data_IF_707805680177
#
_entry.id   IF_707805680177
#
_cell.length_a   1.000
_cell.length_b   1.000
_cell.length_c   1.000
_cell.angle_alpha   90.00
_cell.angle_beta   90.00
_cell.angle_gamma   90.00
#
_symmetry.space_group_name_H-M   'P 1'
#
loop_
_entity.id
_entity.type
_entity.pdbx_description
1 polymer ?
#
# COMPACT_ATOMS: atom_id res chain seq x y z
N UNK A 1 -42.91 -0.72 -28.27
CA UNK A 1 -41.97 0.98 -27.48
C UNK A 1 -41.75 0.98 -26.62
N UNK A 2 -41.02 0.21 -25.53
CA UNK A 2 -41.20 0.65 -24.21
C UNK A 2 -40.04 -0.08 -23.22
N UNK A 3 -39.21 0.54 -23.89
CA UNK A 3 -37.37 -0.38 -23.88
C UNK A 3 -36.73 0.96 -22.91
N UNK A 4 -37.20 1.34 -21.61
CA UNK A 4 -36.28 2.91 -21.43
C UNK A 4 -36.10 3.29 -19.94
N UNK A 5 -36.96 2.24 -18.91
CA UNK A 5 -36.92 2.08 -17.88
C UNK A 5 -36.35 1.59 -16.42
N UNK A 6 -35.15 0.79 -17.01
CA UNK A 6 -34.40 0.00 -16.28
C UNK A 6 -33.03 0.63 -16.28
N UNK A 7 -32.90 2.49 -16.66
CA UNK A 7 -31.30 2.66 -16.69
C UNK A 7 -30.96 3.74 -15.45
N UNK A 8 -31.70 4.11 -14.65
CA UNK A 8 -31.48 5.08 -13.30
C UNK A 8 -31.20 4.57 -12.12
N UNK A 9 -31.20 3.25 -11.77
CA UNK A 9 -30.91 2.81 -10.33
C UNK A 9 -29.74 2.81 -9.80
N UNK A 10 -28.95 3.30 -10.73
CA UNK A 10 -27.17 3.16 -10.38
C UNK A 10 -26.57 4.38 -10.44
N UNK A 11 -27.16 5.64 -11.16
CA UNK A 11 -26.24 7.05 -11.14
C UNK A 11 -26.43 7.63 -9.82
N UNK A 12 -27.72 7.45 -8.96
CA UNK A 12 -28.12 8.33 -8.02
C UNK A 12 -27.51 8.45 -6.62
N UNK A 13 -26.19 7.25 -6.55
CA UNK A 13 -25.18 7.38 -5.11
C UNK A 13 -24.56 8.52 -5.25
N UNK A 14 -23.81 9.08 -6.09
CA UNK A 14 -22.66 9.78 -6.50
C UNK A 14 -23.73 11.25 -6.10
N UNK A 15 -24.65 11.41 -6.12
CA UNK A 15 -25.78 12.59 -6.52
C UNK A 15 -26.32 12.50 -5.14
N UNK A 16 -26.44 12.06 -4.41
CA UNK A 16 -26.85 12.31 -2.93
C UNK A 16 -26.22 12.57 -1.92
N UNK A 17 -25.40 12.45 -2.02
CA UNK A 17 -23.57 12.87 -1.16
C UNK A 17 -24.03 14.50 -1.31
N UNK A 18 -24.31 15.14 -1.65
CA UNK A 18 -23.77 16.44 -2.37
C UNK A 18 -25.59 17.34 -2.19
N UNK A 19 -26.67 16.17 -1.10
CA UNK A 19 -27.85 16.47 -1.27
C UNK A 19 -28.09 17.10 0.55
N UNK A 20 -27.40 16.69 1.20
CA UNK A 20 -27.39 16.67 2.45
C UNK A 20 -26.24 16.44 3.03
N UNK A 21 -25.48 18.01 3.07
CA UNK A 21 -23.91 18.04 3.97
C UNK A 21 -23.71 17.95 5.01
N UNK A 22 -24.66 17.87 5.80
CA UNK A 22 -25.17 17.80 7.32
C UNK A 22 -24.58 16.49 7.96
N UNK A 23 -24.71 15.82 7.31
CA UNK A 23 -24.49 14.50 8.19
C UNK A 23 -23.34 13.27 7.55
N UNK A 24 -22.87 14.33 6.57
CA UNK A 24 -21.60 13.70 6.16
C UNK A 24 -20.63 14.28 7.50
N UNK A 25 -20.44 15.70 7.56
CA UNK A 25 -20.14 16.69 8.31
C UNK A 25 -20.23 16.34 9.66
N UNK A 26 -20.73 15.65 10.69
CA UNK A 26 -21.12 15.33 11.45
C UNK A 26 -20.49 13.97 12.02
N UNK A 27 -20.36 12.85 10.57
CA UNK A 27 -20.12 11.49 10.75
C UNK A 27 -18.19 12.23 10.80
N UNK A 28 -17.79 13.34 10.28
CA UNK A 28 -16.26 13.75 9.86
C UNK A 28 -15.85 14.43 11.01
N UNK A 29 -16.46 14.87 11.71
CA UNK A 29 -15.97 15.74 13.08
C UNK A 29 -16.40 14.72 14.24
N UNK A 30 -17.08 13.66 14.43
CA UNK A 30 -16.85 12.80 15.48
C UNK A 30 -15.90 11.89 15.44
N UNK A 31 -16.39 11.05 13.87
CA UNK A 31 -14.83 9.97 13.65
C UNK A 31 -13.81 10.49 13.28
N UNK A 32 -13.30 11.11 12.76
CA UNK A 32 -12.24 11.79 12.65
C UNK A 32 -11.04 11.88 13.61
N UNK A 33 -11.69 12.79 14.71
CA UNK A 33 -10.86 12.96 16.08
C UNK A 33 -10.62 11.79 17.06
N UNK A 34 -11.88 10.84 17.10
CA UNK A 34 -12.02 9.75 17.32
C UNK A 34 -11.15 8.59 16.58
N UNK A 35 -10.79 8.32 15.54
CA UNK A 35 -9.68 7.58 14.68
C UNK A 35 -8.65 8.08 15.42
N UNK A 36 -7.88 9.28 15.11
CA UNK A 36 -6.75 9.77 15.63
C UNK A 36 -6.60 9.65 16.77
N UNK A 37 -7.28 9.77 17.98
CA UNK A 37 -6.91 9.55 19.31
C UNK A 37 -6.93 8.10 19.47
N UNK A 38 -7.93 7.39 19.19
CA UNK A 38 -7.52 5.66 19.35
C UNK A 38 -6.06 4.89 18.54
N UNK A 39 -5.87 5.80 17.30
CA UNK A 39 -4.85 5.45 16.69
C UNK A 39 -3.47 6.11 17.86
N UNK A 40 -3.69 7.28 18.29
CA UNK A 40 -2.61 7.24 19.55
C UNK A 40 -2.34 6.45 20.41
N UNK A 41 -3.51 6.37 21.08
CA UNK A 41 -3.51 5.74 21.93
C UNK A 41 -2.97 4.04 22.40
N UNK A 42 -2.97 3.44 20.88
CA UNK A 42 -2.76 2.39 20.39
C UNK A 42 -1.36 2.44 19.73
N UNK A 43 -0.79 3.51 19.76
CA UNK A 43 0.54 3.78 18.83
C UNK A 43 1.52 2.67 19.57
N UNK A 44 1.55 2.77 20.93
CA UNK A 44 3.11 1.91 21.40
C UNK A 44 2.65 0.49 21.60
N UNK A 45 1.57 0.10 21.42
CA UNK A 45 1.62 -1.57 20.79
C UNK A 45 1.53 -1.53 19.76
N UNK A 46 1.19 -0.55 18.44
CA UNK A 46 1.53 -1.20 17.36
C UNK A 46 3.09 -1.00 17.07
N UNK A 47 3.71 0.26 17.81
CA UNK A 47 4.87 -0.40 17.66
C UNK A 47 6.07 -1.30 18.02
N UNK A 48 5.17 -1.56 19.20
CA UNK A 48 5.65 -2.48 19.51
C UNK A 48 5.57 -4.22 18.73
N UNK A 49 4.45 -3.77 18.37
CA UNK A 49 4.02 -5.32 17.18
C UNK A 49 4.56 -5.31 15.97
N UNK A 50 5.14 -4.01 15.47
CA UNK A 50 5.94 -3.83 14.40
C UNK A 50 7.59 -4.54 14.73
N UNK A 51 7.94 -4.43 16.24
CA UNK A 51 9.00 -4.80 16.21
C UNK A 51 9.49 -5.96 16.41
N UNK A 52 8.40 -6.66 16.92
CA UNK A 52 8.46 -7.94 17.26
C UNK A 52 8.09 -8.89 15.70
N UNK A 53 6.86 -8.23 15.02
CA UNK A 53 6.50 -8.94 13.74
C UNK A 53 7.93 -8.68 12.82
N UNK A 54 8.70 -7.45 12.72
CA UNK A 54 10.04 -7.98 11.84
C UNK A 54 11.35 -8.54 12.42
N UNK A 55 11.14 -8.70 13.61
CA UNK A 55 12.19 -9.39 14.42
C UNK A 55 11.77 -11.05 14.54
N UNK A 56 10.69 -11.42 14.51
CA UNK A 56 10.75 -12.66 14.16
C UNK A 56 10.11 -12.67 12.47
N UNK A 57 9.52 -12.47 11.55
CA UNK A 57 10.01 -12.82 10.05
C UNK A 57 11.70 -12.88 9.66
N UNK A 58 12.23 -11.63 10.80
CA UNK A 58 13.43 -11.67 10.08
C UNK A 58 14.62 -13.27 10.60
N UNK A 59 14.04 -13.58 11.89
CA UNK A 59 14.43 -14.85 12.18
C UNK A 59 14.28 -15.86 11.27
N UNK A 60 12.48 -15.61 10.74
CA UNK A 60 12.15 -16.74 9.77
C UNK A 60 12.59 -16.78 8.69
N UNK A 61 13.30 -16.00 8.01
CA UNK A 61 14.30 -15.92 6.35
C UNK A 61 15.31 -15.48 6.45
N UNK A 62 16.07 -15.42 7.80
CA UNK A 62 17.58 -15.49 7.83
C UNK A 62 18.04 -14.04 7.23
N UNK A 63 17.15 -13.17 7.84
CA UNK A 63 17.94 -11.77 7.49
C UNK A 63 18.10 -10.86 8.72
N UNK A 64 19.31 -10.07 8.75
CA UNK A 64 19.74 -9.43 10.20
C UNK A 64 19.35 -8.25 10.26
N UNK A 65 17.85 -7.73 10.23
CA UNK A 65 16.83 -6.79 10.48
C UNK A 65 16.20 -6.47 11.86
N UNK A 66 17.01 -5.39 12.41
CA UNK A 66 16.13 -4.84 13.86
C UNK A 66 15.49 -3.47 13.84
N UNK A 67 14.73 -3.32 14.86
CA UNK A 67 14.12 -2.14 15.18
C UNK A 67 14.42 -1.79 16.17
N UNK A 68 14.76 -0.55 16.56
CA UNK A 68 15.22 0.20 17.62
C UNK A 68 13.64 1.22 18.13
N UNK A 69 13.71 1.02 19.26
CA UNK A 69 12.62 2.19 19.93
C UNK A 69 13.86 3.12 19.99
N UNK A 70 13.48 4.51 19.40
CA UNK A 70 13.85 5.40 19.31
C UNK A 70 12.79 6.60 19.92
N UNK A 71 13.39 6.85 21.44
CA UNK A 71 12.83 8.37 22.07
C UNK A 71 12.71 9.01 21.83
N UNK A 72 11.95 9.38 20.13
CA UNK A 72 11.90 11.18 19.43
C UNK A 72 11.10 11.75 19.99
N UNK A 73 11.41 12.33 21.30
CA UNK A 73 10.86 13.33 22.24
C UNK A 73 10.33 14.69 21.62
N UNK A 74 9.26 14.35 21.08
CA UNK A 74 8.34 15.49 20.59
C UNK A 74 7.63 15.26 18.74
N UNK A 75 7.42 14.20 18.71
CA UNK A 75 7.15 13.42 17.14
C UNK A 75 5.65 12.61 17.80
N UNK A 76 5.16 13.40 17.25
CA UNK A 76 3.68 12.44 17.31
C UNK A 76 3.16 11.21 16.44
N UNK A 77 3.42 10.28 17.20
CA UNK A 77 3.05 9.15 16.32
C UNK A 77 4.32 8.29 15.98
N UNK A 78 5.70 8.71 16.43
CA UNK A 78 7.16 8.44 15.80
C UNK A 78 7.31 7.11 15.64
N UNK A 79 7.22 6.50 14.33
CA UNK A 79 7.52 5.07 14.08
C UNK A 79 9.27 4.59 14.86
N UNK A 80 9.52 3.59 15.41
CA UNK A 80 10.62 3.16 15.51
C UNK A 80 11.70 3.61 14.37
N UNK A 81 13.04 3.13 15.29
CA UNK A 81 13.85 2.95 14.00
C UNK A 81 14.46 1.85 13.26
N UNK A 82 14.47 2.12 11.80
CA UNK A 82 14.98 0.41 11.64
C UNK A 82 16.49 0.38 11.26
N UNK A 83 16.90 -0.51 11.05
CA UNK A 83 18.65 -0.87 11.36
C UNK A 83 18.51 -2.06 10.58
N UNK A 84 19.52 -2.03 9.30
CA UNK A 84 20.14 -3.01 8.86
C UNK A 84 21.75 -3.61 9.26
N UNK A 85 21.81 -4.39 9.80
CA UNK A 85 22.73 -5.26 9.90
C UNK A 85 23.99 -5.31 9.18
N UNK A 86 23.96 -5.30 8.10
CA UNK A 86 24.33 -5.78 6.36
C UNK A 86 23.88 -4.76 5.25
N UNK A 87 24.33 -5.13 4.55
CA UNK A 87 24.62 -4.41 3.23
C UNK A 87 24.32 -4.67 1.81
N UNK A 88 23.81 -4.44 1.32
CA UNK A 88 23.25 -5.18 -0.19
C UNK A 88 24.34 -4.87 -1.66
N UNK A 89 24.13 -6.22 -1.78
CA UNK A 89 25.35 -6.34 -2.71
C UNK A 89 24.89 -5.65 -4.19
N UNK A 90 25.66 -5.23 -4.92
CA UNK A 90 25.83 -5.09 -6.33
C UNK A 90 25.29 -5.81 -7.45
N UNK A 91 24.67 -5.58 -8.36
CA UNK A 91 24.57 -7.16 -9.28
C UNK A 91 25.68 -8.16 -9.80
N UNK A 92 25.72 -8.62 -9.38
CA UNK A 92 26.86 -9.75 -10.28
C UNK A 92 26.51 -10.05 -11.83
N UNK A 93 27.26 -10.26 -12.86
CA UNK A 93 27.19 -9.95 -13.83
C UNK A 93 26.24 -11.20 -14.38
N UNK A 94 26.47 -12.49 -14.04
CA UNK A 94 25.35 -13.53 -14.19
C UNK A 94 23.89 -12.89 -14.27
N UNK A 95 23.85 -12.64 -13.04
CA UNK A 95 21.96 -12.17 -12.10
C UNK A 95 21.58 -10.73 -13.58
N UNK A 96 22.60 -9.98 -13.61
CA UNK A 96 22.62 -8.97 -14.71
C UNK A 96 22.06 -9.64 -15.76
N UNK A 97 22.84 -10.36 -16.85
CA UNK A 97 22.37 -11.00 -17.52
C UNK A 97 20.83 -11.63 -17.47
N UNK A 98 20.92 -12.51 -16.76
CA UNK A 98 19.83 -13.77 -16.49
C UNK A 98 18.91 -12.68 -16.48
N UNK A 99 19.01 -11.62 -15.38
CA UNK A 99 17.74 -10.65 -15.32
C UNK A 99 17.12 -9.92 -16.56
N UNK A 100 17.92 -9.50 -17.63
CA UNK A 100 18.09 -8.85 -18.75
C UNK A 100 16.94 -10.13 -19.77
N UNK A 101 17.73 -10.98 -19.93
CA UNK A 101 16.95 -12.23 -20.91
C UNK A 101 15.56 -12.22 -20.60
N UNK A 102 15.34 -12.61 -18.93
CA UNK A 102 13.97 -12.81 -18.59
C UNK A 102 12.88 -11.94 -18.91
N UNK A 103 13.38 -10.38 -18.56
CA UNK A 103 12.76 -8.99 -18.90
C UNK A 103 12.48 -9.01 -20.37
N UNK A 104 13.68 -9.74 -20.85
CA UNK A 104 13.70 -9.20 -22.80
C UNK A 104 12.25 -10.57 -23.21
N UNK A 105 12.15 -11.73 -22.47
CA UNK A 105 11.62 -12.81 -22.75
C UNK A 105 9.79 -12.36 -22.26
N UNK A 106 9.76 -11.94 -21.16
CA UNK A 106 8.93 -11.71 -20.22
C UNK A 106 8.12 -10.01 -21.38
N UNK A 107 8.64 -9.68 -21.41
CA UNK A 107 8.36 -8.22 -22.49
C UNK A 107 8.35 -8.86 -23.94
N UNK A 108 8.95 -9.41 -24.48
CA UNK A 108 7.79 -10.15 -25.78
C UNK A 108 6.93 -10.71 -25.67
N UNK A 109 6.95 -11.83 -24.64
CA UNK A 109 5.79 -12.70 -24.62
C UNK A 109 4.77 -12.23 -24.05
N UNK A 110 4.51 -10.88 -23.84
CA UNK A 110 3.69 -10.05 -23.61
C UNK A 110 2.93 -9.69 -24.32
N UNK A 111 3.21 -9.49 -25.56
CA UNK A 111 2.43 -9.27 -27.03
C UNK A 111 1.77 -10.29 -27.71
N UNK A 112 1.72 -11.60 -27.05
CA UNK A 112 1.15 -12.91 -27.99
C UNK A 112 -0.43 -13.35 -26.77
N UNK A 113 -0.25 -12.42 -26.23
CA UNK A 113 -1.68 -12.91 -25.57
C UNK A 113 -3.04 -12.20 -26.32
N UNK A 114 -4.04 -12.74 -25.66
CA UNK A 114 -5.57 -12.85 -25.96
C UNK A 114 -5.99 -11.62 -25.29
N UNK A 115 -7.01 -10.99 -25.52
CA UNK A 115 -7.62 -9.55 -25.35
C UNK A 115 -7.67 -9.95 -23.67
N UNK A 116 -8.47 -10.84 -23.33
CA UNK A 116 -9.07 -11.26 -21.52
C UNK A 116 -7.66 -10.65 -20.69
N UNK A 117 -6.58 -11.09 -21.41
CA UNK A 117 -5.30 -11.10 -20.44
C UNK A 117 -4.89 -9.54 -20.44
N UNK A 118 -5.38 -8.22 -21.16
CA UNK A 118 -5.01 -7.21 -21.42
C UNK A 118 -4.05 -6.53 -19.90
N UNK A 119 -4.72 -6.30 -18.96
CA UNK A 119 -4.23 -5.51 -17.87
C UNK A 119 -2.85 -6.44 -17.45
N UNK A 120 -3.18 -7.83 -17.55
CA UNK A 120 -1.91 -8.33 -16.42
C UNK A 120 -0.57 -8.20 -18.19
N UNK A 121 -0.82 -8.23 -19.11
CA UNK A 121 0.27 -7.93 -20.39
C UNK A 121 0.28 -6.93 -20.24
N UNK A 122 -0.01 -5.36 -19.96
CA UNK A 122 0.37 -4.26 -19.79
C UNK A 122 1.12 -4.03 -18.46
N UNK A 123 0.37 -4.84 -17.50
CA UNK A 123 1.53 -4.81 -16.24
C UNK A 123 2.99 -5.21 -16.38
N UNK A 124 2.68 -6.97 -16.94
CA UNK A 124 4.51 -6.94 -17.15
C UNK A 124 4.95 -6.68 -17.97
N UNK A 125 4.80 -5.65 -19.07
CA UNK A 125 5.26 -4.64 -19.77
C UNK A 125 6.34 -3.72 -19.50
N UNK A 126 5.58 -2.74 -18.34
CA UNK A 126 5.69 -2.14 -17.40
C UNK A 126 6.46 -2.49 -16.48
N UNK A 127 6.53 -3.61 -15.71
CA UNK A 127 7.37 -4.23 -14.84
C UNK A 127 8.79 -4.95 -15.73
N UNK A 128 8.93 -5.34 -17.10
CA UNK A 128 10.11 -5.78 -17.72
C UNK A 128 10.79 -4.74 -18.32
N UNK A 129 9.90 -3.55 -18.67
CA UNK A 129 10.50 -2.15 -19.22
C UNK A 129 11.15 -1.53 -18.04
N UNK A 130 10.81 -1.34 -16.63
CA UNK A 130 11.62 -0.65 -15.69
C UNK A 130 12.89 -1.67 -15.39
N UNK A 131 12.42 -2.83 -15.56
CA UNK A 131 13.66 -3.93 -15.35
C UNK A 131 14.98 -3.85 -16.11
N UNK A 132 14.94 -3.57 -17.19
CA UNK A 132 15.32 -3.45 -18.64
C UNK A 132 16.22 -1.80 -18.39
N UNK A 133 15.31 -0.58 -18.25
CA UNK A 133 16.01 0.54 -17.54
C UNK A 133 17.32 0.12 -16.58
N UNK A 134 16.42 -0.49 -15.50
CA UNK A 134 17.53 -0.62 -14.36
C UNK A 134 18.83 -1.58 -15.16
N UNK A 135 18.65 -3.14 -15.85
CA UNK A 135 19.68 -3.68 -16.23
C UNK A 135 20.56 -2.46 -17.32
N UNK A 136 20.10 -2.03 -17.76
CA UNK A 136 21.19 -0.71 -18.72
C UNK A 136 22.11 0.04 -17.84
N UNK A 137 21.29 0.29 -16.84
CA UNK A 137 21.56 1.37 -15.70
C UNK A 137 23.21 0.61 -15.40
N UNK A 138 23.01 -0.65 -14.90
CA UNK A 138 24.00 -1.54 -13.84
C UNK A 138 24.87 -2.07 -15.31
N UNK A 139 24.75 -2.01 -16.60
CA UNK A 139 25.33 -2.48 -17.66
C UNK A 139 26.60 -1.32 -17.78
N UNK A 140 25.96 -0.10 -17.26
CA UNK A 140 26.29 1.34 -17.85
C UNK A 140 27.78 1.29 -16.80
N UNK A 141 26.91 1.59 -15.44
CA UNK A 141 27.52 1.94 -14.30
C UNK A 141 27.42 0.94 -13.13
N UNK A 142 28.55 -0.59 -12.98
CA UNK A 142 28.11 -1.16 -12.15
C UNK A 142 28.05 -1.12 -10.70
N UNK A 143 29.08 -0.11 -9.88
CA UNK A 143 29.27 0.14 -8.86
C UNK A 143 29.09 1.68 -8.37
N UNK A 144 27.78 1.81 -9.38
CA UNK A 144 27.71 3.46 -8.74
C UNK A 144 25.93 3.86 -8.60
N UNK A 145 25.60 3.16 -7.88
CA UNK A 145 24.25 3.22 -7.70
C UNK A 145 23.54 3.83 -6.49
N UNK A 146 22.95 4.98 -6.42
CA UNK A 146 22.69 6.36 -5.47
C UNK A 146 22.01 5.65 -4.39
N UNK A 147 21.49 4.72 -3.98
CA UNK A 147 20.81 4.36 -3.17
C UNK A 147 21.61 3.39 -2.61
N UNK A 148 21.21 3.47 -0.88
CA UNK A 148 21.53 2.08 -0.10
C UNK A 148 20.58 1.10 0.31
N UNK A 149 20.23 -0.06 0.43
CA UNK A 149 19.70 -0.79 1.23
C UNK A 149 18.45 0.00 2.09
N UNK A 150 19.15 0.25 3.19
CA UNK A 150 19.26 1.34 4.48
C UNK A 150 18.19 2.15 4.05
N UNK A 151 18.97 3.09 2.89
CA UNK A 151 17.99 3.97 3.20
C UNK A 151 16.48 3.31 2.22
N UNK A 152 16.32 3.08 1.13
CA UNK A 152 14.92 1.92 0.40
C UNK A 152 14.24 1.87 1.82
N UNK A 153 14.72 0.79 2.56
CA UNK A 153 13.61 0.07 3.17
C UNK A 153 13.39 1.09 4.35
N UNK A 154 14.67 2.52 4.72
CA UNK A 154 13.64 3.36 5.63
C UNK A 154 12.76 3.82 5.02
N UNK A 155 13.26 4.59 3.81
CA UNK A 155 11.98 5.10 2.73
C UNK A 155 10.32 4.31 2.63
N UNK A 156 10.61 3.17 2.35
CA UNK A 156 9.43 2.14 2.30
C UNK A 156 8.63 1.93 3.73
N UNK A 157 9.80 1.91 4.85
CA UNK A 157 8.56 2.11 6.38
C UNK A 157 8.12 3.24 6.73
N UNK A 158 8.94 4.20 6.22
CA UNK A 158 7.98 5.56 6.66
C UNK A 158 7.28 6.13 5.88
N UNK A 159 7.13 5.59 4.19
CA UNK A 159 5.91 5.95 3.64
C UNK A 159 4.97 4.97 3.87
N UNK A 160 4.72 3.61 4.17
CA UNK A 160 3.72 2.79 4.68
C UNK A 160 3.57 3.60 6.51
N UNK A 161 4.21 3.72 7.21
CA UNK A 161 3.78 4.73 8.17
C UNK A 161 3.10 5.72 8.21
N UNK A 162 3.26 6.71 7.22
CA UNK A 162 2.31 7.49 6.93
C UNK A 162 0.97 7.52 6.54
N UNK A 163 1.24 6.58 5.64
CA UNK A 163 -0.23 5.72 4.32
C UNK A 163 -0.94 5.00 5.92
N UNK A 164 -0.58 4.79 7.21
CA UNK A 164 -1.46 4.04 8.37
C UNK A 164 -2.16 5.34 8.86
N UNK A 165 -1.16 6.75 9.12
CA UNK A 165 -1.90 7.66 9.68
C UNK A 165 -2.63 8.59 8.69
N UNK A 166 -2.68 8.44 7.56
CA UNK A 166 -3.32 8.83 6.94
C UNK A 166 -4.57 8.33 6.24
N UNK A 167 -5.23 7.35 7.15
CA UNK A 167 -6.18 6.50 6.29
C UNK A 167 -7.43 7.00 7.07
N UNK A 168 -7.50 7.49 8.24
CA UNK A 168 -8.67 8.03 9.12
C UNK A 168 -8.67 9.57 8.16
N UNK A 169 -7.96 10.22 7.67
CA UNK A 169 -8.00 11.25 6.60
C UNK A 169 -9.00 10.99 5.62
N UNK A 170 -7.96 10.31 4.66
CA UNK A 170 -8.59 9.58 3.53
C UNK A 170 -10.39 9.23 4.05
N UNK A 171 -10.65 8.71 4.32
CA UNK A 171 -11.86 7.92 4.97
C UNK A 171 -12.85 8.83 5.11
N UNK A 172 -12.24 10.02 5.77
CA UNK A 172 -13.07 10.98 5.98
C UNK A 172 -13.52 11.76 5.02
N UNK A 173 -12.78 11.80 3.80
CA UNK A 173 -12.55 12.66 2.11
C UNK A 173 -13.15 11.91 1.79
N UNK A 174 -13.52 10.40 1.47
CA UNK A 174 -13.65 9.49 0.40
C UNK A 174 -14.97 8.33 0.86
N UNK A 175 -15.14 8.12 1.90
CA UNK A 175 -16.04 6.88 2.34
C UNK A 175 -16.96 7.37 3.51
N UNK A 176 -16.77 8.65 4.61
CA UNK A 176 -17.73 9.33 5.10
C UNK A 176 -19.04 9.87 4.61
N UNK A 177 -18.74 10.81 3.39
CA UNK A 177 -19.91 11.26 2.91
C UNK A 177 -20.74 10.13 2.14
N UNK A 178 -20.62 8.82 2.50
CA UNK A 178 -21.46 7.88 1.89
C UNK A 178 -22.83 7.28 2.96
N UNK A 179 -23.86 7.04 2.42
CA UNK A 179 -24.96 6.73 3.24
C UNK A 179 -25.06 5.72 3.96
N UNK A 180 -24.08 5.26 4.82
CA UNK A 180 -23.75 4.35 5.80
C UNK A 180 -23.86 4.85 7.18
N UNK A 181 -24.13 4.09 7.93
CA UNK A 181 -24.55 4.50 9.11
C UNK A 181 -22.91 4.34 10.08
N UNK A 182 -22.92 5.13 11.13
CA UNK A 182 -21.82 5.96 11.87
C UNK A 182 -21.04 4.86 12.51
N UNK A 183 -21.66 3.99 12.72
CA UNK A 183 -20.67 2.41 12.89
C UNK A 183 -19.73 1.54 12.12
N UNK A 184 -20.98 1.50 10.45
CA UNK A 184 -20.02 1.45 9.33
C UNK A 184 -18.98 1.99 9.03
N UNK A 185 -18.90 3.26 9.28
CA UNK A 185 -18.07 4.12 8.74
C UNK A 185 -16.97 3.88 9.51
N UNK A 186 -16.97 3.89 11.21
CA UNK A 186 -16.08 3.32 11.98
C UNK A 186 -15.49 1.91 12.15
N UNK A 187 -16.35 1.06 11.49
CA UNK A 187 -15.72 -0.46 11.56
C UNK A 187 -15.12 -0.47 9.75
N UNK A 188 -15.24 0.39 9.04
CA UNK A 188 -14.69 0.33 7.92
C UNK A 188 -13.17 1.26 7.57
N UNK A 189 -13.31 2.40 8.52
CA UNK A 189 -11.81 2.86 9.15
C UNK A 189 -10.96 2.29 9.84
N UNK A 190 -11.47 1.75 10.93
CA UNK A 190 -10.85 0.58 12.04
C UNK A 190 -10.45 -0.39 10.72
N UNK A 191 -10.98 -1.69 10.30
CA UNK A 191 -10.60 -2.74 9.30
C UNK A 191 -9.78 -2.10 8.60
N UNK A 192 -9.21 -0.87 7.76
CA UNK A 192 -8.63 -0.88 6.64
C UNK A 192 -6.83 -0.49 7.61
N UNK A 193 -7.06 0.57 8.81
CA UNK A 193 -6.21 1.33 9.39
C UNK A 193 -6.16 -0.44 9.88
N UNK A 194 -5.96 -1.26 10.66
CA UNK A 194 -5.86 -2.52 11.29
C UNK A 194 -5.19 -3.13 10.14
N UNK A 195 -5.48 -3.50 9.18
CA UNK A 195 -4.57 -4.04 7.86
C UNK A 195 -3.80 -3.93 7.63
N UNK A 196 -3.64 -2.50 7.52
CA UNK A 196 -1.99 -1.67 6.77
C UNK A 196 -1.20 -1.74 7.95
N UNK A 197 -2.02 -1.53 9.45
CA UNK A 197 -0.89 -1.75 10.49
C UNK A 197 0.34 -3.36 10.75
N UNK A 198 -0.95 -4.22 10.09
CA UNK A 198 -0.68 -6.01 10.31
C UNK A 198 0.27 -6.39 9.05
N UNK A 199 -0.08 -5.91 7.76
CA UNK A 199 0.71 -5.83 6.78
C UNK A 199 2.20 -5.35 6.56
N UNK A 200 2.27 -4.01 7.03
CA UNK A 200 3.42 -3.28 7.54
C UNK A 200 4.56 -4.50 7.46
N UNK A 201 5.13 -5.05 8.41
CA UNK A 201 6.06 -5.71 8.58
C UNK A 201 6.43 -6.30 7.66
N UNK A 202 5.43 -7.34 7.47
CA UNK A 202 5.94 -8.32 5.94
C UNK A 202 6.06 -7.73 5.19
N UNK A 203 5.45 -7.10 4.44
CA UNK A 203 6.05 -5.78 3.38
C UNK A 203 7.73 -5.43 2.92
N UNK A 204 7.75 -4.64 4.64
CA UNK A 204 9.13 -4.58 4.82
C UNK A 204 9.93 -6.03 5.10
N UNK A 205 9.88 -6.89 5.23
CA UNK A 205 10.59 -8.07 5.51
C UNK A 205 10.76 -8.57 4.18
N UNK A 206 10.08 -8.38 3.25
CA UNK A 206 9.99 -8.91 1.79
C UNK A 206 10.75 -8.01 0.82
N UNK A 207 10.50 -6.41 0.95
CA UNK A 207 11.64 -5.62 0.41
C UNK A 207 12.98 -6.37 0.93
N UNK A 208 13.13 -6.59 2.05
CA UNK A 208 14.71 -6.49 2.60
C UNK A 208 14.88 -8.20 2.56
N UNK A 209 14.06 -8.86 2.03
CA UNK A 209 14.59 -10.46 1.78
C UNK A 209 15.36 -10.37 0.18
N UNK A 210 13.99 -9.91 -0.26
CA UNK A 210 14.73 -9.87 -2.16
C UNK A 210 15.73 -8.91 -1.98
N UNK A 211 16.21 -8.00 -1.48
CA UNK A 211 17.31 -7.16 -1.93
C UNK A 211 18.61 -7.84 -1.01
N UNK A 212 18.53 -8.62 0.42
CA UNK A 212 19.46 -9.52 0.86
C UNK A 212 19.86 -10.54 -0.25
N UNK A 213 19.12 -11.67 -1.05
CA UNK A 213 19.11 -12.58 -1.56
C UNK A 213 19.84 -12.05 -2.95
N UNK A 214 18.71 -11.07 -3.51
CA UNK A 214 19.17 -10.99 -4.81
C UNK A 214 20.36 -9.89 -5.21
N UNK A 215 19.86 -8.49 -4.71
CA UNK A 215 21.25 -7.70 -4.92
C UNK A 215 20.18 -6.05 -5.48
N UNK A 216 20.74 -5.01 -5.02
CA UNK A 216 20.26 -3.68 -5.50
C UNK A 216 19.65 -3.83 -6.72
N UNK A 217 19.54 -4.29 -7.51
CA UNK A 217 19.55 -4.47 -9.36
C UNK A 217 17.68 -4.68 -8.99
N UNK A 218 16.95 -4.96 -7.99
CA UNK A 218 15.52 -5.10 -7.45
C UNK A 218 14.81 -3.95 -6.93
N UNK A 219 15.72 -2.81 -6.49
CA UNK A 219 14.97 -1.94 -6.09
C UNK A 219 14.19 -0.91 -6.18
N UNK A 220 14.35 -0.95 -7.57
CA UNK A 220 13.64 0.07 -8.13
C UNK A 220 12.19 -0.81 -8.44
N UNK A 221 11.96 -2.09 -9.17
CA UNK A 221 11.01 -2.93 -9.04
C UNK A 221 10.50 -3.45 -7.56
N UNK A 222 11.40 -3.42 -6.24
CA UNK A 222 10.17 -2.80 -5.02
C UNK A 222 9.38 -1.62 -5.23
N UNK A 223 9.98 -1.08 -5.50
CA UNK A 223 9.38 0.66 -5.10
C UNK A 223 8.05 0.45 -6.46
N UNK A 224 8.44 0.23 -7.24
CA UNK A 224 7.25 0.60 -8.30
C UNK A 224 5.93 -0.34 -8.34
N UNK A 225 6.26 -2.24 -7.80
CA UNK A 225 5.47 -2.91 -7.73
C UNK A 225 5.38 -3.22 -6.15
N UNK A 226 5.99 -3.40 -5.13
CA UNK A 226 5.19 -3.40 -3.63
C UNK A 226 5.30 -2.46 -2.88
N UNK A 227 5.98 -1.01 -3.43
CA UNK A 227 5.73 0.13 -2.42
C UNK A 227 4.52 0.44 -2.93
N UNK A 228 3.92 1.95 -2.99
CA UNK A 228 2.81 3.01 -3.15
C UNK A 228 2.30 2.47 -4.30
N UNK A 229 2.17 1.57 -5.42
CA UNK A 229 0.81 1.17 -5.66
C UNK A 229 0.18 0.04 -5.52
N UNK A 230 1.02 -1.03 -4.76
CA UNK A 230 0.58 -2.25 -4.20
C UNK A 230 0.01 -1.75 -3.26
N UNK A 231 0.13 -0.39 -2.18
CA UNK A 231 -0.65 -0.30 -0.89
C UNK A 231 -1.68 0.63 -1.84
N UNK A 232 -1.99 1.54 -2.87
CA UNK A 232 -2.97 1.72 -2.89
C UNK A 232 -4.16 1.00 -3.80
N UNK A 233 -3.93 -0.45 -4.40
CA UNK A 233 -4.49 -1.13 -4.74
C UNK A 233 -4.97 -2.25 -3.56
N UNK A 234 -4.33 -1.84 -2.39
CA UNK A 234 -4.98 -2.99 -1.02
C UNK A 234 -6.01 -1.90 -0.84
N UNK A 235 -5.22 -0.56 -0.45
CA UNK A 235 -6.21 0.04 -0.04
C UNK A 235 -7.77 0.36 -0.63
N UNK A 236 -7.34 0.48 -2.15
CA UNK A 236 -8.63 0.76 -2.86
C UNK A 236 -9.68 -1.23 -2.96
N UNK A 237 -9.02 -1.93 -2.96
CA UNK A 237 -9.72 -3.18 -2.32
C UNK A 237 -10.30 -3.23 -1.44
N UNK A 238 -9.86 -3.00 -0.43
CA UNK A 238 -10.67 -2.57 1.33
C UNK A 238 -11.32 -2.12 1.32
N UNK A 239 -11.70 -0.70 0.67
CA UNK A 239 -12.28 0.20 0.79
C UNK A 239 -13.60 -0.10 -0.46
N UNK A 240 -13.10 -0.84 -1.71
CA UNK A 240 -14.41 -1.11 -2.29
C UNK A 240 -15.23 -2.45 -1.65
N UNK A 241 -14.50 -3.22 -0.52
CA UNK A 241 -15.32 -3.96 -0.06
C UNK A 241 -16.17 -3.58 0.78
N UNK A 242 -15.31 -2.33 1.52
CA UNK A 242 -16.25 -1.68 2.93
C UNK A 242 -17.81 -1.04 2.20
N UNK A 243 -17.47 -0.25 0.74
CA UNK A 243 -18.53 0.62 0.24
C UNK A 243 -19.39 -1.01 -0.44
N UNK A 244 -19.11 -1.87 -0.53
CA UNK A 244 -20.37 -2.99 -0.58
C UNK A 244 -20.91 -3.43 0.44
N UNK A 245 -20.45 -3.18 1.48
CA UNK A 245 -21.63 -3.72 2.89
C UNK A 245 -23.03 -3.40 2.49
N UNK A 246 -23.99 -4.09 3.08
CA UNK A 246 -25.47 -3.76 2.95
C UNK A 246 -25.94 -2.59 4.20
N UNK A 247 -26.93 -1.84 3.80
CA UNK A 247 -26.79 -0.55 4.80
C UNK A 247 -26.85 0.38 4.26
N UNK A 248 -26.74 0.82 3.12
CA UNK A 248 -26.97 2.00 2.04
C UNK A 248 -28.49 2.28 2.40
N UNK A 249 -28.56 3.93 3.49
CA UNK A 249 -30.14 3.94 3.99
C UNK A 249 -30.56 4.59 2.50
N UNK A 250 -31.66 3.35 2.47
CA UNK A 250 -32.29 3.70 1.34
C UNK A 250 -33.12 4.57 1.70
N UNK A 251 -33.15 5.91 1.83
CA UNK A 251 -34.28 7.02 1.63
C UNK A 251 -34.94 6.36 -0.39
N UNK A 252 -36.07 5.48 0.58
CA UNK A 252 -37.35 5.68 0.03
C UNK A 252 -38.13 6.65 0.47
N UNK A 253 -38.31 8.07 -0.21
CA UNK A 253 -39.05 8.53 0.08
C UNK A 253 -40.30 8.57 -0.02
N UNK A 254 -40.56 8.50 1.66
CA UNK A 254 -41.96 8.98 2.02
C UNK A 254 -42.84 10.36 1.52
N UNK A 255 -43.22 10.43 0.38
CA UNK A 255 -43.86 11.25 -0.29
C UNK A 255 -45.30 10.60 -0.79
#
# INVERSE_FOLDING_TARGET
MNASENGSKFDDRAVRALAAPRHWLMSSLLLLPASYATLAWAWNSVSLYWTLAVSSASRWVGIPIEMADVDRQGAWLAPPELQLQWTAQYPGNELLLVTALVSITAFSASFIRKERWLPVAYLVRVLAAVQLGVCGYFFASPSNFPYTAQEHLRAIFLMQTMIVKDIPLAMSLIYYPLDFTLMQKGAATLLITVYFIAILPFVLTLHASILFHASLLFVPLCFFLLGAPLMLGLFLTLYSYCASWPGVIRQISRF
#
